data_IF_304154205551
#
_entry.id   IF_304154205551
#
_cell.length_a   1.000
_cell.length_b   1.000
_cell.length_c   1.000
_cell.angle_alpha   90.00
_cell.angle_beta   90.00
_cell.angle_gamma   90.00
#
_symmetry.space_group_name_H-M   'P 1'
#
loop_
_entity.id
_entity.type
_entity.pdbx_description
1 polymer ?
#
# COMPACT_ATOMS: atom_id res chain seq x y z
N UNK A 1 7.46 26.98 -3.36
CA UNK A 1 7.25 26.63 -2.28
C UNK A 1 7.42 24.95 -2.46
N UNK A 2 8.25 23.82 -2.16
CA UNK A 2 8.64 22.79 -2.15
C UNK A 2 7.13 22.19 -1.47
N UNK A 3 6.04 21.44 -2.42
CA UNK A 3 5.72 20.47 -1.73
C UNK A 3 6.07 19.31 -1.36
N UNK A 4 6.06 19.07 -0.06
CA UNK A 4 6.76 17.98 0.29
C UNK A 4 5.44 16.68 0.31
N UNK A 5 5.52 15.53 -0.46
CA UNK A 5 4.67 14.44 -0.56
C UNK A 5 5.10 13.53 0.37
N UNK A 6 4.15 13.38 1.65
CA UNK A 6 4.60 12.33 2.64
C UNK A 6 4.03 10.74 2.26
N UNK A 7 5.09 10.28 1.81
CA UNK A 7 4.81 8.37 1.90
C UNK A 7 4.77 7.85 3.30
N UNK A 8 3.67 7.05 3.62
CA UNK A 8 3.67 5.98 4.38
C UNK A 8 3.92 4.46 3.64
N UNK A 9 4.80 3.83 4.92
CA UNK A 9 4.38 2.46 4.13
C UNK A 9 4.23 1.41 5.35
N UNK A 10 3.30 0.66 5.07
CA UNK A 10 2.84 0.15 6.19
C UNK A 10 3.47 -1.93 6.34
N UNK A 11 4.22 -1.42 7.48
CA UNK A 11 5.47 -2.88 7.17
C UNK A 11 4.28 -3.91 8.17
N UNK A 12 5.09 -5.46 8.50
CA UNK A 12 4.36 -6.45 9.57
C UNK A 12 3.68 -7.25 8.78
N UNK A 13 4.13 -8.64 9.66
CA UNK A 13 3.65 -10.08 8.89
C UNK A 13 2.09 -10.22 8.30
N UNK A 14 1.85 -11.37 7.75
CA UNK A 14 0.46 -11.03 7.25
C UNK A 14 -0.51 -11.44 8.11
N UNK A 15 -1.78 -10.70 8.12
CA UNK A 15 -3.18 -10.17 9.21
C UNK A 15 -2.74 -9.30 10.26
N UNK A 16 -1.79 -8.86 10.11
CA UNK A 16 -1.18 -7.35 11.12
C UNK A 16 -1.82 -6.39 10.77
N UNK A 17 -2.69 -6.14 10.25
CA UNK A 17 -4.25 -5.63 9.61
C UNK A 17 -3.70 -3.95 8.75
N UNK A 18 -2.66 -4.40 8.11
CA UNK A 18 -1.84 -3.22 7.24
C UNK A 18 -2.89 -2.91 6.39
N UNK A 19 -3.95 -3.86 5.32
CA UNK A 19 -4.68 -3.24 4.74
C UNK A 19 -5.97 -2.47 4.88
N UNK A 20 -6.55 -2.72 6.73
CA UNK A 20 -7.17 -2.19 7.15
C UNK A 20 -6.88 -1.04 7.40
N UNK A 21 -5.93 -0.81 8.05
CA UNK A 21 -5.00 0.57 8.40
C UNK A 21 -4.72 1.57 7.13
N UNK A 22 -4.39 0.68 5.96
CA UNK A 22 -4.14 1.64 4.68
C UNK A 22 -5.38 2.19 4.19
N UNK A 23 -6.61 1.64 4.09
CA UNK A 23 -8.07 2.12 3.75
C UNK A 23 -8.44 3.24 4.63
N UNK A 24 -8.44 3.00 5.90
CA UNK A 24 -8.50 3.86 6.61
C UNK A 24 -7.75 5.26 6.40
N UNK A 25 -6.31 5.05 6.37
CA UNK A 25 -5.53 6.10 6.01
C UNK A 25 -5.68 7.23 4.78
N UNK A 26 -6.09 6.05 3.42
CA UNK A 26 -6.97 6.70 2.32
C UNK A 26 -8.37 7.77 2.88
N UNK A 27 -9.02 7.15 3.64
CA UNK A 27 -10.39 7.59 3.68
C UNK A 27 -10.47 8.90 4.75
N UNK A 28 -9.18 9.00 5.19
CA UNK A 28 -9.40 10.31 6.38
C UNK A 28 -8.38 11.17 5.51
N UNK A 29 -7.09 10.93 4.86
CA UNK A 29 -6.76 11.88 4.11
C UNK A 29 -7.02 11.97 2.69
N UNK A 30 -7.67 11.16 2.16
CA UNK A 30 -7.47 11.63 0.72
C UNK A 30 -6.62 10.80 0.20
N UNK A 31 -5.65 9.83 0.56
CA UNK A 31 -5.09 9.40 -0.37
C UNK A 31 -4.59 8.33 -1.09
N UNK A 32 -3.47 8.15 -1.94
CA UNK A 32 -3.53 6.84 -2.40
C UNK A 32 -2.84 5.62 -1.76
N UNK A 33 -3.96 4.23 -2.00
CA UNK A 33 -3.45 3.62 -1.28
C UNK A 33 -3.27 2.30 -2.45
N UNK A 34 -2.54 1.82 -1.99
CA UNK A 34 -1.11 0.37 -2.95
C UNK A 34 -0.66 -0.56 -2.11
N UNK A 35 -1.36 -1.53 -2.72
CA UNK A 35 -1.33 -2.98 -2.09
C UNK A 35 0.66 -2.77 -3.18
N UNK A 36 1.33 -3.36 -2.35
CA UNK A 36 2.56 -3.58 -3.02
C UNK A 36 2.73 -5.05 -3.74
N UNK A 37 2.45 -6.07 -3.20
CA UNK A 37 2.32 -7.26 -3.94
C UNK A 37 1.64 -7.23 -4.98
N UNK A 38 -0.02 -6.71 -5.12
CA UNK A 38 -0.26 -6.74 -6.00
C UNK A 38 0.44 -5.71 -7.10
N UNK A 39 0.84 -4.73 -6.71
CA UNK A 39 1.73 -3.73 -8.09
C UNK A 39 2.94 -4.60 -8.27
N UNK A 40 3.40 -5.21 -7.44
CA UNK A 40 4.45 -6.51 -8.25
C UNK A 40 3.97 -7.12 -9.50
N UNK A 41 2.79 -7.88 -9.12
CA UNK A 41 2.37 -9.11 -9.70
C UNK A 41 2.03 -8.22 -11.14
N UNK A 42 1.27 -7.26 -10.81
CA UNK A 42 0.57 -6.68 -12.22
C UNK A 42 2.12 -6.23 -13.23
N UNK A 43 3.47 -5.87 -12.63
CA UNK A 43 4.42 -5.49 -13.12
C UNK A 43 5.34 -6.85 -13.82
N UNK A 44 5.23 -7.93 -12.72
CA UNK A 44 6.07 -8.82 -13.69
C UNK A 44 5.00 -9.75 -14.67
N UNK A 45 3.91 -10.13 -13.72
CA UNK A 45 2.68 -11.10 -14.73
C UNK A 45 2.58 -11.92 -14.97
N UNK A 46 3.19 -12.11 -13.52
CA UNK A 46 3.01 -13.88 -12.85
C UNK A 46 2.82 -13.14 -11.60
N UNK A 47 2.19 -14.12 -10.57
CA UNK A 47 1.65 -14.38 -8.78
C UNK A 47 2.54 -14.57 -8.06
N UNK A 48 2.46 -13.93 -6.95
CA UNK A 48 3.79 -14.12 -6.01
C UNK A 48 3.55 -15.19 -5.28
N UNK A 49 2.35 -16.22 -5.59
CA UNK A 49 1.99 -17.73 -4.71
C UNK A 49 2.05 -18.77 -5.77
N UNK A 50 3.27 -18.74 -6.51
CA UNK A 50 3.74 -19.56 -7.25
C UNK A 50 4.91 -20.33 -6.68
#
# INVERSE_FOLDING_TARGET
>A
MKVVKHKVVLLGFPGAGKSTVGAALRDVYGWMWVDVDAEVERTVGCSIAQ
#
